data_IF_674250739075
#
_entry.id   IF_674250739075
#
_cell.length_a   1.000
_cell.length_b   1.000
_cell.length_c   1.000
_cell.angle_alpha   90.00
_cell.angle_beta   90.00
_cell.angle_gamma   90.00
#
_symmetry.space_group_name_H-M   'P 1'
#
loop_
_entity.id
_entity.type
_entity.pdbx_description
1 polymer ?
#
# COMPACT_ATOMS: atom_id res chain seq x y z
N UNK A 1 -22.73 -41.84 -19.38
CA UNK A 1 -22.48 -43.13 -18.79
C UNK A 1 -21.27 -42.70 -18.91
N UNK A 2 -20.57 -41.65 -17.42
CA UNK A 2 -19.35 -41.87 -17.04
C UNK A 2 -18.95 -41.81 -15.97
N UNK A 3 -18.84 -43.26 -15.69
CA UNK A 3 -18.17 -43.12 -13.96
C UNK A 3 -16.81 -43.48 -14.27
N UNK A 4 -15.51 -43.26 -14.39
CA UNK A 4 -14.55 -44.00 -13.96
C UNK A 4 -14.32 -43.34 -12.72
N UNK A 5 -14.42 -44.35 -11.96
CA UNK A 5 -14.11 -43.71 -10.00
C UNK A 5 -12.86 -44.39 -9.97
N UNK A 6 -12.27 -43.45 -10.37
CA UNK A 6 -10.91 -43.34 -9.66
C UNK A 6 -10.99 -44.21 -8.06
N UNK A 7 -10.00 -45.76 -8.46
CA UNK A 7 -10.80 -46.53 -6.78
C UNK A 7 -9.49 -46.26 -6.01
N UNK A 8 -9.76 -45.52 -4.59
CA UNK A 8 -8.88 -45.27 -3.50
C UNK A 8 -7.24 -46.00 -3.35
N UNK A 9 -7.93 -47.46 -3.38
CA UNK A 9 -6.69 -48.10 -3.03
C UNK A 9 -5.91 -48.21 -4.03
N UNK A 10 -5.92 -47.95 -5.73
CA UNK A 10 -5.25 -47.76 -6.58
C UNK A 10 -4.23 -46.41 -6.23
N UNK A 11 -4.81 -45.56 -6.06
CA UNK A 11 -3.73 -44.28 -5.14
C UNK A 11 -3.13 -44.50 -3.88
N UNK A 12 -3.50 -45.24 -3.49
CA UNK A 12 -2.92 -45.44 -2.08
C UNK A 12 -1.44 -46.50 -2.24
N UNK A 13 -2.43 -47.35 -3.01
CA UNK A 13 -0.69 -48.51 -4.01
C UNK A 13 0.07 -47.68 -4.23
N UNK A 14 -0.14 -46.50 -5.01
CA UNK A 14 0.92 -45.97 -5.69
C UNK A 14 1.35 -45.00 -5.19
N UNK A 15 1.51 -44.54 -4.19
CA UNK A 15 2.11 -43.71 -2.88
C UNK A 15 2.57 -44.62 -2.10
N UNK A 16 2.40 -45.98 -2.01
CA UNK A 16 3.09 -46.66 -0.93
C UNK A 16 4.32 -47.06 -2.09
N UNK A 17 4.08 -47.79 -2.86
CA UNK A 17 5.01 -47.92 -4.08
C UNK A 17 6.43 -46.84 -4.60
N UNK A 18 5.99 -45.65 -4.27
CA UNK A 18 6.79 -44.24 -4.63
C UNK A 18 7.79 -43.83 -3.44
N UNK A 19 6.69 -44.03 -1.93
CA UNK A 19 7.71 -44.14 -1.05
C UNK A 19 8.26 -45.39 -0.76
N UNK A 20 8.11 -46.37 -1.13
CA UNK A 20 9.36 -48.09 -1.20
C UNK A 20 10.34 -47.38 -1.92
N UNK A 21 9.94 -46.74 -2.94
CA UNK A 21 11.41 -46.80 -4.30
C UNK A 21 11.93 -45.57 -3.70
N UNK A 22 11.69 -44.75 -2.65
CA UNK A 22 12.39 -43.54 -2.03
C UNK A 22 13.40 -44.04 -1.11
N UNK A 23 12.29 -44.98 -0.27
CA UNK A 23 13.15 -45.76 0.94
C UNK A 23 14.43 -46.45 0.38
N UNK A 24 14.19 -47.40 -0.42
CA UNK A 24 15.51 -48.23 -0.83
C UNK A 24 16.44 -47.48 -1.52
N UNK A 25 16.19 -46.36 -2.46
CA UNK A 25 17.36 -45.66 -2.76
C UNK A 25 17.30 -45.94 -4.39
N UNK A 26 16.56 -46.88 -4.64
CA UNK A 26 16.18 -46.40 -5.75
C UNK A 26 16.08 -45.61 -7.13
N UNK A 27 15.14 -44.59 -6.35
CA UNK A 27 15.16 -43.25 -6.83
C UNK A 27 16.99 -42.87 -7.12
N UNK A 28 17.79 -43.51 -7.54
CA UNK A 28 19.04 -42.94 -7.67
C UNK A 28 18.64 -41.56 -8.29
N UNK A 29 19.36 -40.23 -7.72
CA UNK A 29 20.27 -38.99 -8.11
C UNK A 29 18.93 -38.22 -8.47
N UNK A 30 17.73 -38.20 -8.73
CA UNK A 30 17.27 -37.62 -9.96
C UNK A 30 15.82 -37.25 -9.32
N UNK A 31 15.45 -37.20 -8.29
CA UNK A 31 14.64 -36.51 -7.53
C UNK A 31 14.79 -35.38 -8.18
N UNK A 32 14.33 -34.90 -8.97
CA UNK A 32 14.32 -33.39 -9.37
C UNK A 32 12.98 -32.46 -8.63
N UNK A 33 12.88 -33.07 -7.66
CA UNK A 33 11.57 -32.09 -6.82
C UNK A 33 12.53 -31.03 -6.38
N UNK A 34 13.11 -30.19 -6.39
CA UNK A 34 13.84 -29.29 -6.50
C UNK A 34 14.90 -28.93 -7.52
N UNK A 35 15.01 -27.75 -8.22
CA UNK A 35 16.01 -27.23 -9.44
C UNK A 35 16.96 -26.83 -8.31
N UNK A 36 17.59 -27.23 -8.03
CA UNK A 36 19.19 -26.97 -7.31
C UNK A 36 19.55 -25.46 -7.84
N UNK A 37 19.87 -25.68 -9.33
CA UNK A 37 20.31 -24.79 -9.82
C UNK A 37 19.85 -23.24 -9.74
N UNK A 38 18.13 -23.50 -10.19
CA UNK A 38 17.23 -22.68 -9.71
C UNK A 38 17.13 -22.15 -8.69
N UNK A 39 17.20 -23.11 -7.31
CA UNK A 39 17.47 -22.51 -6.00
C UNK A 39 18.96 -21.80 -5.23
N UNK A 40 19.86 -22.47 -5.95
CA UNK A 40 21.19 -21.79 -5.85
C UNK A 40 20.85 -19.81 -6.61
N UNK A 41 20.70 -19.60 -7.75
CA UNK A 41 20.15 -18.31 -8.39
C UNK A 41 19.30 -17.85 -7.27
N UNK A 42 18.43 -18.27 -6.93
CA UNK A 42 17.15 -17.57 -6.19
C UNK A 42 17.51 -16.85 -5.08
N UNK A 43 18.55 -17.79 -4.21
CA UNK A 43 19.23 -17.63 -2.41
C UNK A 43 19.73 -15.80 -2.79
N UNK A 44 20.16 -15.06 -3.32
CA UNK A 44 20.42 -13.80 -3.39
C UNK A 44 19.41 -12.92 -3.71
N UNK A 45 18.19 -13.62 -4.49
CA UNK A 45 17.21 -12.41 -4.45
C UNK A 45 16.25 -12.36 -3.55
N UNK A 46 16.38 -13.68 -3.14
CA UNK A 46 15.12 -13.96 -2.20
C UNK A 46 15.99 -13.29 -0.39
N UNK A 47 17.16 -13.35 -0.25
CA UNK A 47 18.03 -12.79 0.59
C UNK A 47 17.50 -10.93 0.51
N UNK A 48 17.60 -10.62 -0.70
CA UNK A 48 17.75 -9.19 -1.09
C UNK A 48 16.25 -8.81 -0.31
N UNK A 49 15.55 -9.53 -0.81
CA UNK A 49 13.96 -9.40 -0.68
C UNK A 49 13.52 -9.16 0.85
N UNK A 50 14.03 -10.00 1.09
CA UNK A 50 13.89 -10.14 2.72
C UNK A 50 14.63 -9.22 3.53
N UNK A 51 15.76 -8.53 3.07
CA UNK A 51 16.51 -7.73 3.69
C UNK A 51 15.82 -6.28 3.52
N UNK A 52 15.11 -6.30 2.22
CA UNK A 52 14.18 -4.87 2.01
C UNK A 52 13.15 -5.05 2.49
N UNK A 53 12.33 -5.81 2.51
CA UNK A 53 11.15 -5.94 3.85
C UNK A 53 11.48 -5.71 5.24
N UNK A 54 12.12 -6.32 5.90
CA UNK A 54 12.98 -6.17 7.28
C UNK A 54 13.11 -4.87 7.92
N UNK A 55 13.57 -3.84 6.71
CA UNK A 55 13.75 -2.62 6.66
C UNK A 55 12.33 -1.98 7.01
N UNK A 56 11.44 -2.07 6.24
CA UNK A 56 10.29 -1.18 6.21
C UNK A 56 9.14 -2.27 5.27
N UNK A 57 8.04 -2.21 5.68
CA UNK A 57 7.05 -1.99 4.82
C UNK A 57 7.32 -1.59 3.94
N UNK A 58 6.54 -2.68 2.10
CA UNK A 58 6.40 -2.17 0.71
C UNK A 58 5.06 -2.70 0.57
N UNK A 59 4.76 -2.38 -0.44
CA UNK A 59 4.37 -2.93 -1.71
C UNK A 59 4.75 -4.15 -2.90
N UNK A 60 3.79 -5.10 -3.50
CA UNK A 60 4.91 -5.94 -4.73
C UNK A 60 5.53 -5.21 -5.43
N UNK A 61 4.73 -4.19 -5.88
CA UNK A 61 5.49 -3.65 -7.12
C UNK A 61 6.63 -2.74 -6.33
N UNK A 62 6.48 -1.84 -5.57
CA UNK A 62 7.90 -1.55 -4.42
C UNK A 62 8.89 -2.14 -4.50
N UNK A 63 8.40 -3.78 -4.07
CA UNK A 63 9.51 -4.40 -3.86
C UNK A 63 9.68 -5.30 -5.47
N UNK A 64 9.13 -5.60 -6.41
CA UNK A 64 9.80 -5.79 -7.84
C UNK A 64 10.90 -4.78 -8.10
N UNK A 65 9.96 -4.13 -8.09
CA UNK A 65 11.13 -2.41 -9.13
C UNK A 65 12.11 -2.66 -8.45
N UNK A 66 12.64 -2.56 -7.45
CA UNK A 66 13.60 -2.33 -6.15
C UNK A 66 14.76 -3.79 -6.85
N UNK A 67 14.10 -4.89 -6.94
CA UNK A 67 14.76 -6.03 -7.21
C UNK A 67 15.64 -5.98 -8.92
N UNK A 68 14.46 -5.77 -9.63
CA UNK A 68 14.79 -5.27 -11.43
C UNK A 68 16.41 -4.30 -11.20
N UNK A 69 15.75 -3.31 -10.56
CA UNK A 69 16.89 -2.50 -10.73
C UNK A 69 18.24 -2.82 -10.04
N UNK A 70 18.42 -3.94 -9.47
CA UNK A 70 19.95 -4.72 -8.95
C UNK A 70 20.55 -6.06 -9.73
N UNK A 71 19.65 -5.74 -11.25
CA UNK A 71 20.00 -6.36 -12.57
C UNK A 71 19.48 -7.74 -12.60
N UNK A 72 18.65 -8.32 -11.53
CA UNK A 72 18.46 -9.57 -11.09
C UNK A 72 17.08 -10.29 -12.42
N UNK A 73 17.73 -11.39 -12.47
CA UNK A 73 16.46 -12.20 -13.99
C UNK A 73 14.98 -11.73 -13.39
N UNK A 74 14.55 -11.30 -14.26
CA UNK A 74 12.72 -11.32 -13.79
C UNK A 74 12.25 -12.61 -13.28
N UNK A 75 12.44 -13.42 -14.02
CA UNK A 75 11.81 -14.79 -13.30
C UNK A 75 12.00 -14.96 -12.17
N UNK A 76 13.42 -14.92 -11.62
CA UNK A 76 13.74 -15.07 -9.91
C UNK A 76 13.05 -14.01 -9.24
N UNK A 77 12.67 -12.84 -9.92
CA UNK A 77 11.86 -11.58 -8.97
C UNK A 77 10.66 -12.35 -8.85
N UNK A 78 9.82 -12.97 -9.72
CA UNK A 78 8.52 -13.23 -9.83
C UNK A 78 8.49 -14.33 -8.93
N UNK A 79 9.59 -15.52 -8.88
CA UNK A 79 9.39 -16.26 -7.73
C UNK A 79 9.53 -16.21 -6.43
N UNK A 80 10.55 -14.93 -6.10
CA UNK A 80 11.35 -14.45 -4.80
C UNK A 80 9.63 -13.88 -3.98
N UNK A 81 9.43 -13.03 -4.96
CA UNK A 81 8.27 -11.93 -4.82
C UNK A 81 6.79 -13.24 -4.13
N UNK A 82 6.18 -14.11 -5.13
CA UNK A 82 5.22 -15.18 -4.91
C UNK A 82 5.93 -15.95 -3.71
N UNK A 83 6.84 -16.59 -2.98
CA UNK A 83 7.10 -17.01 -1.94
C UNK A 83 7.36 -16.13 -0.50
N UNK A 84 7.44 -14.60 -1.06
CA UNK A 84 7.04 -13.88 0.14
C UNK A 84 6.12 -13.58 0.08
N UNK A 85 5.01 -13.67 -0.75
CA UNK A 85 3.38 -13.82 -0.57
C UNK A 85 2.96 -14.81 0.20
N UNK A 86 3.35 -15.66 -0.30
CA UNK A 86 3.30 -17.34 0.39
C UNK A 86 3.34 -17.35 1.38
N UNK A 87 4.24 -17.00 1.77
CA UNK A 87 4.75 -17.15 3.24
C UNK A 87 4.33 -15.50 4.41
N UNK A 88 3.17 -15.45 3.95
CA UNK A 88 2.83 -13.79 4.39
C UNK A 88 3.72 -12.60 4.86
N UNK A 89 5.23 -12.42 3.82
CA UNK A 89 6.03 -11.61 4.55
C UNK A 89 5.52 -10.27 3.38
N UNK A 90 4.76 -10.64 2.39
CA UNK A 90 4.48 -9.52 1.86
C UNK A 90 2.35 -9.46 1.58
N UNK A 91 2.19 -8.47 1.56
CA UNK A 91 0.19 -8.23 1.74
C UNK A 91 0.16 -6.88 1.25
N UNK A 92 -0.80 -6.50 -0.15
CA UNK A 92 -0.67 -5.39 -0.60
C UNK A 92 -1.98 -4.49 0.54
N UNK A 93 -3.08 -5.71 0.23
CA UNK A 93 -4.51 -5.49 1.26
C UNK A 93 -3.84 -4.84 2.72
N UNK A 94 -2.41 -5.62 3.62
CA UNK A 94 -2.11 -5.06 5.03
C UNK A 94 -1.65 -3.84 4.57
N UNK A 95 -0.59 -3.71 3.31
CA UNK A 95 0.46 -2.73 3.30
C UNK A 95 -0.82 -1.48 2.65
N UNK A 96 -1.61 -1.53 2.34
CA UNK A 96 -2.58 -0.35 2.05
C UNK A 96 -3.58 0.09 2.83
N UNK A 97 -4.40 -0.76 4.20
CA UNK A 97 -4.47 -0.57 5.23
C UNK A 97 -3.56 0.29 6.34
N UNK A 98 -2.45 -0.27 6.47
CA UNK A 98 -1.75 0.18 7.15
C UNK A 98 -1.09 1.90 6.91
N UNK A 99 -0.87 1.87 5.72
CA UNK A 99 -0.56 3.04 4.57
C UNK A 99 -1.85 4.19 5.00
N UNK A 100 -3.11 3.94 4.74
CA UNK A 100 -3.60 4.57 4.79
C UNK A 100 -4.08 5.02 6.63
N UNK A 101 -4.01 4.15 7.35
CA UNK A 101 -4.16 4.31 8.55
C UNK A 101 -3.25 5.30 9.39
N UNK A 102 -1.70 5.50 8.66
CA UNK A 102 -0.63 6.16 9.33
C UNK A 102 -0.83 7.67 9.14
N UNK A 103 -1.11 7.84 7.52
CA UNK A 103 -1.21 9.26 6.81
C UNK A 103 -2.36 9.88 7.31
N UNK A 104 -3.27 8.57 7.25
CA UNK A 104 -4.99 9.94 7.98
C UNK A 104 -4.34 10.34 9.16
N UNK A 105 -4.25 9.69 9.83
CA UNK A 105 -3.94 10.25 11.27
C UNK A 105 -2.73 11.26 11.58
N UNK A 106 -1.37 11.08 11.14
CA UNK A 106 -0.10 11.99 11.03
C UNK A 106 0.41 12.99 10.19
N UNK A 107 -0.46 12.35 9.07
CA UNK A 107 -0.12 13.98 7.95
C UNK A 107 -1.12 14.63 7.58
N UNK A 108 -2.48 14.23 8.35
CA UNK A 108 -3.59 14.83 7.53
C UNK A 108 -3.98 15.09 6.48
N UNK A 109 -3.50 14.33 5.68
CA UNK A 109 -3.70 13.67 4.13
C UNK A 109 -5.13 13.34 3.64
N UNK A 110 -5.94 14.23 2.80
CA UNK A 110 -7.17 13.49 1.55
C UNK A 110 -7.18 12.22 1.20
N UNK A 111 -8.13 11.67 1.24
CA UNK A 111 -8.54 10.18 0.61
C UNK A 111 -8.09 10.29 -0.56
N UNK A 112 -8.09 11.56 -1.46
CA UNK A 112 -7.80 11.41 -2.89
C UNK A 112 -6.00 11.33 -3.40
N UNK A 113 -5.41 12.04 -2.10
CA UNK A 113 -3.93 12.33 -1.64
C UNK A 113 -3.46 10.34 -1.62
N UNK A 114 -3.88 10.22 -0.54
CA UNK A 114 -4.20 8.48 0.00
C UNK A 114 -4.39 7.50 -1.27
N UNK A 115 -5.16 7.86 -2.22
CA UNK A 115 -5.53 6.70 -3.25
C UNK A 115 -4.42 6.97 -4.48
N UNK A 116 -4.03 9.08 -4.85
CA UNK A 116 -2.44 8.64 -5.84
C UNK A 116 -1.03 7.99 -5.25
N UNK A 117 -1.12 7.97 -3.65
CA UNK A 117 0.05 7.30 -2.92
C UNK A 117 0.28 5.94 -3.23
N UNK A 118 -0.98 5.61 -3.29
CA UNK A 118 -1.31 3.86 -3.28
C UNK A 118 -1.19 3.44 -4.52
N UNK A 119 -1.49 4.54 -5.55
CA UNK A 119 -1.33 3.98 -6.95
C UNK A 119 0.07 4.17 -7.59
N UNK A 120 0.95 5.22 -7.10
CA UNK A 120 1.95 5.27 -7.25
C UNK A 120 3.25 4.05 -6.52
N UNK A 121 2.41 3.56 -5.46
CA UNK A 121 3.31 1.99 -5.28
C UNK A 121 2.75 0.91 -5.65
N UNK A 122 1.75 0.80 -6.51
CA UNK A 122 1.39 0.16 -7.52
C UNK A 122 0.14 -0.86 -6.96
N UNK A 123 0.13 -0.70 -5.78
CA UNK A 123 -1.49 -1.44 -5.10
C UNK A 123 -2.79 -1.32 -6.24
N UNK A 124 -3.51 -2.69 -5.86
CA UNK A 124 -4.62 -2.79 -7.23
C UNK A 124 -5.79 -1.97 -6.17
N UNK A 125 -6.57 -1.28 -7.32
CA UNK A 125 -7.58 -0.29 -7.08
C UNK A 125 -8.33 -1.12 -6.67
N UNK A 126 -9.01 -2.28 -6.44
CA UNK A 126 -10.06 -2.68 -5.17
C UNK A 126 -9.74 -2.34 -3.71
N UNK A 127 -8.05 -2.59 -3.63
CA UNK A 127 -7.73 -3.00 -2.38
C UNK A 127 -7.26 -1.14 -1.95
N UNK A 128 -7.29 -0.67 -2.84
CA UNK A 128 -7.18 1.21 -2.66
C UNK A 128 -8.57 1.21 -1.95
N UNK A 129 -9.63 1.00 -2.61
CA UNK A 129 -10.58 1.09 -2.21
C UNK A 129 -11.15 0.95 -0.77
N UNK A 130 -11.35 -0.60 -0.69
CA UNK A 130 -11.22 -1.17 0.46
C UNK A 130 -10.62 -0.63 1.84
N UNK A 131 -9.25 -0.18 1.34
CA UNK A 131 -8.88 0.57 2.47
C UNK A 131 -8.97 1.75 2.73
N UNK A 132 -9.71 2.78 1.76
CA UNK A 132 -9.84 4.07 1.76
C UNK A 132 -11.86 4.09 2.32
N UNK A 133 -12.40 2.90 2.20
CA UNK A 133 -13.57 2.66 3.10
C UNK A 133 -13.75 2.96 4.68
N UNK A 134 -12.31 2.46 5.05
CA UNK A 134 -12.12 2.64 6.76
C UNK A 134 -12.01 4.39 7.14
N UNK A 135 -11.82 5.08 5.64
CA UNK A 135 -11.90 6.47 6.21
C UNK A 135 -13.25 7.69 6.46
N UNK A 136 -13.63 8.24 7.59
CA UNK A 136 -14.79 8.35 8.01
C UNK A 136 -14.74 10.34 6.99
N UNK A 137 -15.82 10.31 6.47
CA UNK A 137 -15.53 11.76 5.65
C UNK A 137 -16.05 12.90 6.56
N UNK A 138 -16.50 12.44 7.51
CA UNK A 138 -16.90 13.45 8.69
C UNK A 138 -15.62 14.18 9.60
N UNK A 139 -14.85 12.81 9.61
CA UNK A 139 -13.82 12.58 10.29
C UNK A 139 -12.65 13.65 8.97
N UNK A 140 -12.51 13.46 7.97
CA UNK A 140 -11.92 14.40 6.59
C UNK A 140 -12.09 16.07 7.05
N UNK A 141 -13.40 16.37 7.38
CA UNK A 141 -14.20 17.52 6.69
C UNK A 141 -13.18 17.99 8.04
N UNK A 142 -13.65 17.41 9.86
CA UNK A 142 -12.90 18.46 10.99
C UNK A 142 -11.57 18.13 10.66
N UNK A 143 -10.64 17.53 9.86
CA UNK A 143 -9.08 17.66 9.60
C UNK A 143 -9.05 18.97 9.30
N UNK A 144 -9.87 19.17 7.75
CA UNK A 144 -9.48 20.29 6.94
C UNK A 144 -9.77 21.00 7.65
N UNK A 145 -11.35 21.65 8.46
CA UNK A 145 -11.74 22.61 9.53
C UNK A 145 -10.06 22.61 10.41
N UNK A 146 -9.53 21.88 11.09
CA UNK A 146 -8.87 22.46 11.91
C UNK A 146 -7.48 22.79 11.15
N UNK A 147 -6.98 22.47 9.83
CA UNK A 147 -6.13 23.15 9.16
C UNK A 147 -6.27 24.38 8.84
N UNK A 148 -7.30 24.93 9.13
CA UNK A 148 -7.83 25.70 8.17
C UNK A 148 -7.68 27.12 9.17
N UNK A 149 -8.42 26.78 10.28
CA UNK A 149 -8.64 26.88 11.61
C UNK A 149 -7.49 27.43 12.41
N UNK A 150 -5.96 26.61 12.28
CA UNK A 150 -4.74 27.27 12.95
C UNK A 150 -4.41 28.12 11.90
N UNK A 151 -4.42 27.75 10.46
CA UNK A 151 -3.83 29.01 9.42
C UNK A 151 -4.79 30.21 10.02
N UNK A 152 -6.02 30.31 10.15
CA UNK A 152 -6.75 31.40 10.40
C UNK A 152 -5.99 32.21 11.58
N UNK A 153 -5.82 31.66 12.83
CA UNK A 153 -5.27 32.13 13.64
C UNK A 153 -3.42 33.00 13.38
N UNK A 154 -3.02 32.73 12.77
CA UNK A 154 -1.73 33.02 11.71
C UNK A 154 -2.24 34.55 11.27
N UNK A 155 -3.60 34.73 10.77
CA UNK A 155 -3.40 36.47 10.50
C UNK A 155 -3.84 37.40 11.95
N UNK A 156 -3.10 38.41 12.08
CA UNK A 156 -3.20 38.96 13.02
C UNK A 156 -3.41 40.87 12.83
N UNK A 157 -3.80 41.01 11.44
CA UNK A 157 -4.00 42.22 11.48
C UNK A 157 -5.40 42.20 10.34
N UNK A 158 -6.62 43.16 10.72
CA UNK A 158 -7.82 43.03 9.65
C UNK A 158 -7.19 43.64 8.65
N UNK A 159 -7.97 42.84 7.20
CA UNK A 159 -7.79 43.25 6.01
C UNK A 159 -8.39 44.75 6.22
N UNK A 160 -7.80 45.81 5.34
CA UNK A 160 -8.02 46.89 5.11
C UNK A 160 -9.11 47.23 3.61
N UNK A 161 -8.90 46.03 2.85
CA UNK A 161 -9.45 45.89 1.52
C UNK A 161 -9.49 44.44 1.02
N UNK A 162 -10.33 44.34 0.16
CA UNK A 162 -10.14 42.94 -0.60
C UNK A 162 -9.62 42.84 -1.42
N UNK A 163 -8.60 42.74 -1.84
CA UNK A 163 -7.18 42.65 -2.42
C UNK A 163 -6.40 41.74 -1.15
N UNK A 164 -6.36 42.32 0.10
CA UNK A 164 -6.04 41.39 1.22
C UNK A 164 -6.70 40.44 2.11
N UNK A 165 -8.34 40.49 1.93
CA UNK A 165 -9.29 39.99 2.65
C UNK A 165 -9.10 38.29 1.19
N UNK A 166 -8.76 38.56 -0.32
CA UNK A 166 -8.71 37.53 -1.13
C UNK A 166 -7.30 36.76 -0.93
N UNK A 167 -6.26 37.44 -0.52
CA UNK A 167 -5.01 37.13 -0.19
C UNK A 167 -4.90 36.28 1.03
N UNK A 168 -5.77 36.77 1.81
CA UNK A 168 -5.37 35.96 3.30
C UNK A 168 -6.11 34.34 3.02
N UNK A 169 -7.62 34.62 2.37
CA UNK A 169 -8.40 33.20 1.93
C UNK A 169 -7.49 32.70 1.09
N UNK A 170 -6.77 32.98 -0.26
CA UNK A 170 -6.46 32.08 -0.76
C UNK A 170 -5.15 31.31 0.14
N UNK A 171 -4.18 31.88 0.99
CA UNK A 171 -3.58 31.29 1.71
C UNK A 171 -4.00 30.15 2.50
N UNK A 172 -5.80 30.35 3.65
CA UNK A 172 -6.13 29.21 4.09
C UNK A 172 -6.43 28.22 2.91
N UNK A 173 -7.04 28.40 1.90
CA UNK A 173 -7.49 27.47 1.04
C UNK A 173 -6.25 26.69 0.76
N UNK A 174 -5.15 27.56 0.72
CA UNK A 174 -4.03 26.89 0.13
C UNK A 174 -3.31 25.57 0.87
N UNK A 175 -3.42 25.88 2.41
CA UNK A 175 -3.35 24.95 3.76
C UNK A 175 -4.04 23.88 3.03
N UNK A 176 -4.83 23.48 2.66
CA UNK A 176 -6.16 22.24 2.61
C UNK A 176 -5.72 21.99 1.06
N UNK A 177 -5.62 22.50 0.24
CA UNK A 177 -5.20 21.84 -1.18
C UNK A 177 -3.99 21.37 -1.36
N UNK A 178 -2.78 21.54 -0.76
CA UNK A 178 -1.57 21.12 -0.58
C UNK A 178 -1.61 19.60 0.34
N UNK A 179 -2.87 19.48 1.00
CA UNK A 179 -3.27 18.06 1.96
C UNK A 179 -4.51 17.66 0.70
N UNK A 180 -4.51 17.83 -0.35
CA UNK A 180 -5.28 17.60 -1.76
C UNK A 180 -6.89 17.63 -1.20
N UNK A 181 -7.38 18.26 -0.33
CA UNK A 181 -8.96 18.49 0.31
C UNK A 181 -9.66 18.99 -1.10
N UNK A 182 -10.67 19.15 -1.37
CA UNK A 182 -11.01 19.55 -1.97
C UNK A 182 -11.37 20.92 -2.23
N UNK A 183 -11.69 21.74 -3.28
CA UNK A 183 -11.57 23.05 -3.72
C UNK A 183 -12.57 24.16 -2.58
N UNK A 184 -14.11 23.64 -3.44
CA UNK A 184 -14.91 24.21 -2.90
C UNK A 184 -15.35 24.24 -1.60
N UNK A 185 -15.23 23.13 -0.95
CA UNK A 185 -14.96 22.99 0.56
C UNK A 185 -14.23 23.77 1.45
N UNK A 186 -12.92 23.55 1.00
CA UNK A 186 -12.10 23.85 1.64
C UNK A 186 -12.01 25.79 1.36
N UNK A 187 -12.66 26.43 0.35
CA UNK A 187 -13.10 27.72 -0.01
C UNK A 187 -13.94 28.29 1.22
N UNK A 188 -15.23 27.34 1.41
CA UNK A 188 -16.08 27.37 2.46
C UNK A 188 -16.21 27.78 3.96
N UNK A 189 -15.33 26.57 4.71
CA UNK A 189 -14.78 26.65 5.26
C UNK A 189 -13.56 28.07 5.90
N UNK A 190 -12.52 28.09 4.78
CA UNK A 190 -11.54 29.20 5.01
C UNK A 190 -12.61 30.64 5.09
N UNK A 191 -13.62 31.01 4.30
CA UNK A 191 -14.13 32.33 4.30
C UNK A 191 -14.95 32.34 6.10
N UNK A 192 -15.74 31.10 6.49
CA UNK A 192 -16.01 31.29 7.48
C UNK A 192 -15.22 31.40 8.55
N UNK A 193 -14.03 30.62 8.83
CA UNK A 193 -12.80 30.88 9.82
C UNK A 193 -12.30 32.27 9.39
N UNK A 194 -11.78 32.86 8.27
CA UNK A 194 -11.35 33.98 8.19
C UNK A 194 -12.66 35.19 8.86
N UNK A 195 -13.49 35.20 8.40
CA UNK A 195 -14.51 36.28 8.58
C UNK A 195 -14.69 36.01 10.55
N UNK A 196 -14.24 34.72 11.20
CA UNK A 196 -14.55 34.83 12.61
C UNK A 196 -13.64 35.52 12.58
N UNK A 197 -11.97 34.79 12.42
CA UNK A 197 -10.77 35.81 12.97
C UNK A 197 -11.10 37.24 12.82
N UNK A 198 -11.60 37.92 11.64
CA UNK A 198 -11.60 38.96 11.69
C UNK A 198 -12.31 39.76 12.95
N UNK A 199 -13.33 39.33 13.29
CA UNK A 199 -14.30 39.52 14.23
C UNK A 199 -13.56 39.47 15.31
N UNK A 200 -12.67 38.61 15.98
CA UNK A 200 -12.08 38.52 16.73
C UNK A 200 -10.82 39.75 16.59
N UNK A 201 -10.45 40.25 15.91
CA UNK A 201 -9.44 41.21 15.89
C UNK A 201 -9.75 43.07 15.57
#
# INVERSE_FOLDING_TARGET
MNETRHNPDDRIARLRDAMEKIARGEAHRESQIVDREFEQALAPVAAKATRLINHRARSEHELRTRLLEEDFAAELVEEAISRCQNNGMLDDEQFASEWVRQRSQHCKKSTSVLRQELQRKGVQAGLIEQALETIDEDQQKEIMRQLIDKRARSVKRRPTDWKQYRSELRRLVGVAARRGFPEVEAKEYAEIALNRRIEEL
#
